data_IF_129197229185
#
_entry.id   IF_129197229185
#
_cell.length_a   1.000
_cell.length_b   1.000
_cell.length_c   1.000
_cell.angle_alpha   90.00
_cell.angle_beta   90.00
_cell.angle_gamma   90.00
#
_symmetry.space_group_name_H-M   'P 1'
#
loop_
_entity.id
_entity.type
_entity.pdbx_description
1 polymer ?
#
# COMPACT_ATOMS: atom_id res chain seq x y z
N UNK A 1 3.63 -13.12 -14.24
CA UNK A 1 2.57 -12.95 -12.80
C UNK A 1 2.95 -11.80 -11.61
N UNK A 2 2.42 -11.10 -11.14
CA UNK A 2 2.29 -10.24 -10.40
C UNK A 2 3.40 -10.68 -8.87
N UNK A 3 4.59 -9.86 -8.63
CA UNK A 3 5.13 -10.61 -7.41
C UNK A 3 4.64 -10.05 -5.87
N UNK A 4 4.87 -10.86 -4.64
CA UNK A 4 3.89 -10.75 -3.47
C UNK A 4 4.16 -8.97 -3.68
N UNK A 5 5.54 -8.64 -3.82
CA UNK A 5 5.61 -7.22 -3.09
C UNK A 5 4.87 -6.19 -3.94
N UNK A 6 4.88 -6.49 -4.82
CA UNK A 6 3.89 -5.43 -6.19
C UNK A 6 2.42 -5.58 -5.80
N UNK A 7 1.90 -6.37 -5.25
CA UNK A 7 0.67 -7.10 -4.76
C UNK A 7 0.68 -6.44 -3.54
N UNK A 8 1.32 -6.49 -2.02
CA UNK A 8 1.23 -5.60 -1.32
C UNK A 8 1.42 -4.21 -1.43
N UNK A 9 1.94 -3.85 -2.13
CA UNK A 9 2.17 -2.15 -1.98
C UNK A 9 0.69 -1.68 -2.90
N UNK A 10 0.31 -2.16 -4.20
CA UNK A 10 -1.11 -1.80 -4.88
C UNK A 10 -2.02 -2.13 -3.81
N UNK A 11 -2.11 -3.15 -3.14
CA UNK A 11 -3.29 -3.45 -2.22
C UNK A 11 -3.25 -1.98 -0.83
N UNK A 12 -2.06 -1.58 -0.15
CA UNK A 12 -2.01 -0.55 0.11
C UNK A 12 -2.40 0.35 0.04
N UNK A 13 -1.82 0.64 -1.18
CA UNK A 13 -2.49 1.69 -1.82
C UNK A 13 -4.09 2.33 -1.90
N UNK A 14 -4.81 0.92 -2.53
CA UNK A 14 -6.16 0.94 -2.71
C UNK A 14 -6.40 0.76 -1.63
N UNK A 15 -6.15 0.31 -0.23
CA UNK A 15 -6.88 0.84 0.84
C UNK A 15 -6.97 1.80 1.88
N UNK A 16 -5.61 3.22 0.99
CA UNK A 16 -5.76 4.11 1.41
C UNK A 16 -6.84 4.90 0.70
N UNK A 17 -6.60 4.89 -0.76
CA UNK A 17 -7.87 5.72 -1.93
C UNK A 17 -9.15 5.16 -1.08
N UNK A 18 -9.18 3.90 -0.63
CA UNK A 18 -10.66 3.58 -0.35
C UNK A 18 -11.17 4.54 1.13
N UNK A 19 -10.26 4.99 1.92
CA UNK A 19 -10.29 5.95 3.07
C UNK A 19 -10.99 7.00 2.39
N UNK A 20 -10.42 7.36 1.70
CA UNK A 20 -10.93 8.69 1.06
C UNK A 20 -12.20 8.80 -0.16
N UNK A 21 -12.68 7.31 0.43
CA UNK A 21 -14.58 7.51 -0.27
C UNK A 21 -14.29 6.78 -1.61
N UNK A 22 -13.57 6.38 -2.21
CA UNK A 22 -13.18 5.78 -3.80
C UNK A 22 -13.88 4.42 -2.85
N UNK A 23 -15.17 4.16 -4.30
CA UNK A 23 -15.34 2.65 -4.25
C UNK A 23 -14.25 1.43 -4.58
N UNK A 24 -13.67 0.96 -4.08
CA UNK A 24 -12.92 -0.23 -4.01
C UNK A 24 -14.03 -1.75 -3.91
N UNK A 25 -13.77 -2.41 -4.20
CA UNK A 25 -14.66 -3.74 -4.34
C UNK A 25 -14.04 -4.21 -3.00
N UNK A 26 -14.72 -5.05 -2.04
CA UNK A 26 -14.06 -5.71 -0.75
C UNK A 26 -12.96 -7.00 -1.07
N UNK A 27 -13.38 -7.33 -2.28
CA UNK A 27 -12.73 -8.73 -2.82
C UNK A 27 -10.73 -8.81 -2.94
N UNK A 28 -10.96 -7.35 -3.90
CA UNK A 28 -10.05 -7.10 -4.61
C UNK A 28 -8.91 -6.72 -3.39
N UNK A 29 -9.54 -6.09 -2.16
CA UNK A 29 -8.53 -5.73 -1.15
C UNK A 29 -8.43 -7.09 -0.51
N UNK A 30 -9.08 -8.34 -0.49
CA UNK A 30 -8.97 -9.28 -0.11
C UNK A 30 -7.86 -10.39 -0.87
N UNK A 31 -7.96 -10.01 -1.86
CA UNK A 31 -7.30 -10.50 -2.83
C UNK A 31 -5.56 -10.57 -2.37
N UNK A 32 -5.70 -9.20 -2.50
CA UNK A 32 -4.70 -8.62 -2.10
C UNK A 32 -3.72 -8.39 -0.90
N UNK A 33 -4.31 -8.63 0.19
CA UNK A 33 -4.15 -9.17 1.81
C UNK A 33 -3.94 -11.00 1.37
N UNK A 34 -4.03 -12.13 0.81
CA UNK A 34 -3.94 -13.07 0.64
C UNK A 34 -2.40 -12.91 0.08
N UNK A 35 -2.11 -12.17 -1.00
CA UNK A 35 -0.41 -12.19 -0.96
C UNK A 35 0.43 -11.42 -0.23
N UNK A 36 0.75 -11.32 1.07
CA UNK A 36 1.09 -10.68 1.98
C UNK A 36 1.85 -11.62 2.56
N UNK A 37 3.06 -11.27 2.17
CA UNK A 37 4.13 -12.56 2.66
C UNK A 37 5.13 -12.01 3.54
N UNK A 38 6.10 -11.20 3.36
CA UNK A 38 7.47 -10.57 3.78
C UNK A 38 7.21 -8.95 3.67
N UNK A 39 8.39 -8.22 5.08
CA UNK A 39 8.20 -7.38 4.51
C UNK A 39 8.67 -6.65 3.59
N UNK A 40 8.03 -5.33 3.00
CA UNK A 40 8.67 -4.71 2.11
C UNK A 40 8.72 -3.21 2.12
N UNK A 41 9.17 -2.52 1.15
CA UNK A 41 9.08 -0.97 0.88
C UNK A 41 8.16 -0.52 0.21
N UNK A 42 7.44 0.45 0.38
CA UNK A 42 6.37 1.22 -0.74
C UNK A 42 7.04 1.82 -1.91
N UNK A 43 8.63 2.13 -1.60
CA UNK A 43 9.28 3.15 -3.21
C UNK A 43 10.21 2.30 -2.88
N UNK A 44 10.73 1.02 -3.26
CA UNK A 44 11.72 0.51 -3.19
C UNK A 44 13.08 1.18 -3.32
N UNK A 45 13.37 2.14 -4.16
CA UNK A 45 14.64 3.27 -4.25
C UNK A 45 14.66 4.00 -2.98
N UNK A 46 13.62 4.55 -2.42
CA UNK A 46 13.95 5.11 -1.02
C UNK A 46 14.47 4.61 0.24
N UNK A 47 14.94 5.21 0.83
CA UNK A 47 15.74 4.74 2.54
C UNK A 47 14.57 3.57 3.07
N UNK A 48 14.92 3.01 3.78
CA UNK A 48 14.07 2.41 5.01
C UNK A 48 13.55 3.28 5.86
N UNK A 49 12.85 4.22 5.90
CA UNK A 49 12.73 4.86 7.38
C UNK A 49 11.16 5.34 6.51
N UNK A 50 10.38 5.66 7.68
CA UNK A 50 9.07 5.67 7.50
C UNK A 50 8.08 4.79 8.75
N UNK A 51 6.91 5.09 8.41
CA UNK A 51 5.81 3.88 8.93
C UNK A 51 5.97 2.75 8.83
N UNK A 52 5.44 1.51 9.59
CA UNK A 52 4.97 0.36 9.47
C UNK A 52 4.05 0.28 9.23
N UNK A 53 3.32 -0.57 8.26
CA UNK A 53 1.92 -1.30 8.36
C UNK A 53 1.80 -2.54 8.14
N UNK A 54 1.78 -2.67 9.37
CA UNK A 54 2.20 -4.35 9.82
C UNK A 54 1.42 -5.77 9.18
N UNK A 55 -0.30 -4.85 8.91
CA UNK A 55 -1.31 -5.57 8.06
C UNK A 55 -0.80 -5.96 6.55
N UNK A 56 0.11 -4.73 6.10
CA UNK A 56 0.95 -4.85 4.48
C UNK A 56 1.97 -6.16 4.61
N UNK A 57 2.59 -5.72 5.84
CA UNK A 57 4.11 -5.71 6.21
C UNK A 57 5.06 -5.05 5.19
N UNK A 58 4.69 -3.67 5.29
CA UNK A 58 5.11 -2.51 4.32
C UNK A 58 5.44 -1.49 5.46
N UNK A 59 6.29 -0.93 4.64
CA UNK A 59 6.97 0.22 5.02
C UNK A 59 6.73 1.03 4.06
N UNK A 60 5.53 2.33 4.83
CA UNK A 60 5.69 3.45 4.22
C UNK A 60 6.70 4.66 4.40
N UNK A 61 6.95 4.50 3.39
CA UNK A 61 9.25 5.61 3.40
C UNK A 61 8.59 6.67 2.39
N UNK A 62 7.36 6.72 1.92
CA UNK A 62 6.94 8.62 1.15
C UNK A 62 6.20 8.94 1.77
N UNK A 63 5.57 8.47 2.86
CA UNK A 63 4.43 9.09 3.99
C UNK A 63 2.93 9.51 2.89
N UNK A 64 2.06 9.03 3.77
CA UNK A 64 0.14 9.22 2.94
C UNK A 64 -0.14 10.15 2.28
N UNK A 65 0.63 11.49 2.74
CA UNK A 65 0.23 12.83 2.52
C UNK A 65 1.05 12.96 1.26
N UNK A 66 1.79 12.65 0.97
CA UNK A 66 2.34 12.69 -0.26
C UNK A 66 2.16 11.73 -1.41
N UNK A 67 1.57 10.22 -0.74
CA UNK A 67 0.89 9.18 -1.80
C UNK A 67 -0.75 9.89 -2.05
N UNK A 68 -1.12 10.77 -1.24
CA UNK A 68 -2.29 10.97 -1.54
C UNK A 68 -2.46 12.85 -1.97
N UNK A 69 -1.58 13.47 -2.17
CA UNK A 69 -1.23 14.48 -2.70
C UNK A 69 -2.20 15.34 -3.97
N UNK A 70 -2.23 14.11 -4.59
CA UNK A 70 -3.67 14.38 -5.96
C UNK A 70 -4.75 14.74 -5.06
N UNK A 71 -5.30 14.66 -4.05
CA UNK A 71 -6.17 14.07 -3.75
C UNK A 71 -7.01 15.69 -3.15
N UNK A 72 -5.81 16.23 -2.50
CA UNK A 72 -5.91 17.26 -1.94
C UNK A 72 -5.72 18.21 -2.39
N UNK A 73 -5.40 18.17 -3.74
CA UNK A 73 -4.99 19.37 -4.37
C UNK A 73 -5.91 19.98 -5.24
#
# INVERSE_FOLDING_TARGET
FASNSLCQRTGYILELVKDLGVDVPGGVIEYFKGRVKTWTKLVPTLPSKGKGIKEWKLIDNLGTERILGWAYG
#
